data_IF_093130727410
#
_entry.id   IF_093130727410
#
_cell.length_a   1.000
_cell.length_b   1.000
_cell.length_c   1.000
_cell.angle_alpha   90.00
_cell.angle_beta   90.00
_cell.angle_gamma   90.00
#
_symmetry.space_group_name_H-M   'P 1'
#
loop_
_entity.id
_entity.type
_entity.pdbx_description
1 polymer ?
#
# COMPACT_ATOMS: atom_id res chain seq x y z
N UNK A 1 8.04 -11.64 31.62
CA UNK A 1 8.98 -11.85 30.24
C UNK A 1 10.28 -12.91 31.18
N UNK A 2 10.18 -13.92 30.50
CA UNK A 2 11.50 -14.95 31.07
C UNK A 2 12.65 -14.47 30.41
N UNK A 3 13.84 -14.71 31.25
CA UNK A 3 14.93 -13.94 30.55
C UNK A 3 15.53 -14.63 29.26
N UNK A 4 14.81 -16.12 29.00
CA UNK A 4 15.04 -16.84 27.97
C UNK A 4 14.12 -16.87 26.76
N UNK A 5 12.97 -15.91 27.12
CA UNK A 5 12.45 -15.50 25.77
C UNK A 5 12.85 -14.05 25.31
N UNK A 6 13.83 -13.11 26.08
CA UNK A 6 14.53 -12.18 25.25
C UNK A 6 15.60 -12.52 24.08
N UNK A 7 15.75 -13.45 23.78
CA UNK A 7 16.63 -13.59 22.57
C UNK A 7 15.92 -14.73 21.54
N UNK A 8 14.50 -15.15 22.19
CA UNK A 8 13.88 -15.69 20.43
C UNK A 8 13.94 -14.69 19.49
N UNK A 9 14.51 -15.32 18.65
CA UNK A 9 13.91 -14.24 17.53
C UNK A 9 12.03 -14.25 16.71
N UNK A 10 12.03 -12.75 16.96
CA UNK A 10 10.34 -12.11 16.85
C UNK A 10 10.64 -12.82 14.98
N UNK A 11 9.36 -13.58 14.56
CA UNK A 11 9.25 -13.88 13.26
C UNK A 11 8.27 -12.83 12.89
N UNK A 12 8.80 -11.34 12.64
CA UNK A 12 7.46 -10.56 12.18
C UNK A 12 6.75 -10.79 10.89
N UNK A 13 5.49 -11.70 10.14
CA UNK A 13 5.29 -11.78 9.00
C UNK A 13 4.64 -10.53 8.24
N UNK A 14 5.95 -10.07 7.30
CA UNK A 14 5.78 -8.67 6.88
C UNK A 14 4.38 -9.22 5.74
N UNK A 15 3.40 -9.69 5.73
CA UNK A 15 2.30 -9.84 4.89
C UNK A 15 2.07 -8.41 3.84
N UNK A 16 2.14 -7.16 4.47
CA UNK A 16 0.89 -6.15 4.16
C UNK A 16 1.67 -4.77 3.24
N UNK A 17 3.16 -5.08 2.34
CA UNK A 17 3.82 -4.32 1.91
C UNK A 17 3.90 -2.99 2.47
N UNK A 18 3.99 -2.98 3.64
CA UNK A 18 4.34 -2.26 4.76
C UNK A 18 6.58 -1.91 4.29
N UNK A 19 6.93 -2.88 4.06
CA UNK A 19 8.52 -2.98 3.44
C UNK A 19 8.10 -3.09 2.08
N UNK A 20 8.76 -2.56 1.12
CA UNK A 20 9.43 -2.37 -0.33
C UNK A 20 10.66 -3.20 -0.47
N UNK A 21 10.85 -4.65 -0.75
CA UNK A 21 12.35 -4.68 -1.05
C UNK A 21 12.82 -3.55 -2.15
N UNK A 22 14.52 -3.13 -2.08
CA UNK A 22 14.97 -2.26 -2.71
C UNK A 22 17.00 -3.23 -2.81
N UNK A 23 17.03 -3.17 -3.89
CA UNK A 23 18.14 -4.10 -4.36
C UNK A 23 19.00 -3.09 -3.53
N UNK A 24 20.37 -3.55 -2.46
CA UNK A 24 21.07 -3.20 -2.57
C UNK A 24 22.60 -3.56 -3.43
N UNK A 25 23.06 -2.79 -4.05
CA UNK A 25 24.53 -3.26 -4.58
C UNK A 25 25.97 -2.64 -4.13
N UNK A 26 26.83 -4.06 -3.63
CA UNK A 26 28.13 -3.79 -3.57
C UNK A 26 28.88 -4.01 -4.33
N UNK A 27 28.63 -4.81 -5.60
CA UNK A 27 29.16 -5.05 -6.62
C UNK A 27 29.52 -3.87 -7.42
N UNK A 28 30.65 -3.25 -7.48
CA UNK A 28 31.54 -1.79 -7.69
C UNK A 28 31.92 -2.10 -9.49
N UNK A 29 32.18 -3.30 -9.46
CA UNK A 29 32.46 -3.50 -11.23
C UNK A 29 32.55 -5.29 -10.99
N UNK A 30 31.56 -6.10 -10.55
CA UNK A 30 31.75 -7.38 -10.28
C UNK A 30 30.46 -8.22 -10.85
N UNK A 31 30.50 -9.52 -10.60
CA UNK A 31 29.40 -10.30 -11.16
C UNK A 31 28.25 -10.05 -9.95
N UNK A 32 27.17 -9.28 -10.19
CA UNK A 32 26.11 -9.29 -8.97
C UNK A 32 25.77 -10.85 -8.35
N UNK A 33 25.69 -10.64 -7.24
CA UNK A 33 25.46 -11.98 -6.08
C UNK A 33 24.12 -11.89 -5.45
N UNK A 34 23.50 -10.92 -5.84
CA UNK A 34 22.16 -10.54 -5.37
C UNK A 34 21.07 -11.91 -5.67
N UNK A 35 20.93 -12.54 -4.46
CA UNK A 35 19.76 -13.06 -4.92
C UNK A 35 18.66 -13.33 -5.05
N UNK A 36 17.98 -13.62 -6.12
CA UNK A 36 16.53 -13.70 -6.70
C UNK A 36 15.67 -13.47 -5.46
N UNK A 37 14.81 -12.37 -4.77
CA UNK A 37 14.07 -12.61 -3.85
C UNK A 37 12.76 -13.26 -3.41
N UNK A 38 12.85 -13.46 -4.59
CA UNK A 38 11.33 -15.12 -4.36
C UNK A 38 11.99 -15.99 -4.53
N UNK A 39 13.17 -16.86 -4.60
CA UNK A 39 13.88 -17.54 -4.07
C UNK A 39 15.14 -18.17 -2.31
N UNK A 40 14.89 -16.07 -1.76
CA UNK A 40 15.66 -16.47 -0.93
C UNK A 40 14.94 -16.75 0.32
N UNK A 41 15.62 -17.90 0.64
CA UNK A 41 15.04 -18.56 2.19
C UNK A 41 16.05 -18.02 3.05
N UNK A 42 15.52 -17.00 4.37
CA UNK A 42 16.09 -16.54 5.03
C UNK A 42 16.76 -17.07 5.81
N UNK A 43 16.57 -18.80 6.31
CA UNK A 43 17.34 -19.60 6.74
C UNK A 43 18.86 -19.71 6.22
N UNK A 44 19.14 -19.22 5.48
CA UNK A 44 20.64 -19.64 4.81
C UNK A 44 21.29 -18.37 5.31
N UNK A 45 22.51 -18.31 5.40
CA UNK A 45 23.01 -17.41 5.44
C UNK A 45 24.14 -17.27 4.61
N UNK A 46 23.55 -16.29 3.29
CA UNK A 46 24.53 -16.52 2.21
C UNK A 46 25.03 -15.16 2.33
N UNK A 47 26.65 -15.75 1.94
CA UNK A 47 27.61 -15.10 2.36
C UNK A 47 27.55 -14.12 0.77
N UNK A 48 26.94 -12.62 0.69
CA UNK A 48 26.49 -12.01 -0.91
C UNK A 48 26.89 -10.88 -0.27
N UNK A 49 27.50 -10.00 -1.02
CA UNK A 49 28.26 -8.56 -0.99
C UNK A 49 26.88 -8.19 -1.34
N UNK A 50 26.06 -8.15 -2.26
CA UNK A 50 24.68 -7.62 -2.53
C UNK A 50 23.49 -8.30 -1.79
N UNK A 51 22.63 -7.48 -0.79
CA UNK A 51 21.83 -7.58 0.12
C UNK A 51 20.51 -6.73 -0.88
N UNK A 52 19.52 -7.56 -0.12
CA UNK A 52 18.08 -6.91 -0.31
C UNK A 52 17.76 -6.15 0.82
N UNK A 53 17.41 -4.79 0.92
CA UNK A 53 17.19 -3.86 1.80
C UNK A 53 15.50 -3.51 1.96
N UNK A 54 14.88 -2.96 3.26
CA UNK A 54 13.77 -3.42 3.47
C UNK A 54 13.28 -1.49 3.19
N UNK A 55 12.95 -0.86 2.56
CA UNK A 55 12.39 0.75 2.79
C UNK A 55 10.89 0.44 3.08
N UNK A 56 10.71 0.96 3.90
CA UNK A 56 9.45 1.77 4.56
C UNK A 56 8.68 2.36 3.52
N UNK A 57 7.33 2.03 3.55
CA UNK A 57 6.25 2.23 2.28
C UNK A 57 5.90 3.73 2.75
N UNK A 58 5.23 3.55 3.44
CA UNK A 58 4.40 4.46 4.55
C UNK A 58 3.24 3.98 4.38
N UNK A 59 2.57 3.04 4.02
CA UNK A 59 1.31 2.30 3.83
C UNK A 59 0.98 1.36 4.61
N UNK A 60 -0.86 1.21 5.19
CA UNK A 60 -0.77 0.18 6.22
C UNK A 60 -0.03 1.05 7.55
N UNK A 61 -0.16 1.80 7.73
CA UNK A 61 0.35 2.57 9.03
C UNK A 61 -0.56 2.33 10.38
N UNK A 62 -1.97 2.01 9.82
CA UNK A 62 -2.62 2.71 11.20
C UNK A 62 -3.06 1.19 11.47
N UNK A 63 -2.47 0.52 12.78
CA UNK A 63 -2.42 -0.60 13.15
C UNK A 63 -4.24 -0.87 13.73
N UNK A 64 -5.32 0.08 13.56
CA UNK A 64 -6.76 -0.14 14.10
C UNK A 64 -7.53 -1.53 13.31
N UNK A 65 -8.17 -1.56 14.10
CA UNK A 65 -9.12 -2.76 13.18
C UNK A 65 -9.88 -2.19 12.58
N UNK A 66 -10.40 -1.06 11.93
CA UNK A 66 -10.70 0.01 11.33
C UNK A 66 -10.18 -0.39 9.47
N UNK A 67 -8.96 -0.07 9.70
CA UNK A 67 -7.97 0.20 8.98
C UNK A 67 -7.11 -1.28 8.58
N UNK A 68 -7.39 -1.79 9.72
CA UNK A 68 -7.06 -3.31 9.26
C UNK A 68 -8.39 -4.40 8.50
N UNK A 69 -9.40 -3.83 8.55
CA UNK A 69 -10.78 -4.28 7.36
C UNK A 69 -10.56 -3.83 6.54
N UNK A 70 -9.87 -4.56 5.49
CA UNK A 70 -9.82 -4.66 3.73
C UNK A 70 -10.90 -4.81 3.19
N UNK A 71 -11.96 -5.99 4.21
CA UNK A 71 -13.30 -6.43 3.44
C UNK A 71 -14.20 -4.99 3.31
N UNK A 72 -14.27 -4.68 4.94
CA UNK A 72 -14.99 -3.60 5.12
C UNK A 72 -14.96 -1.87 4.12
N UNK A 73 -13.39 -1.87 3.78
CA UNK A 73 -12.90 -0.70 3.23
C UNK A 73 -13.30 -0.55 2.05
N UNK A 74 -13.26 -1.94 1.47
CA UNK A 74 -13.39 -2.57 -0.09
C UNK A 74 -15.05 -1.70 -0.69
N UNK A 75 -15.71 -2.50 0.53
CA UNK A 75 -16.97 -2.06 0.56
C UNK A 75 -18.06 -0.89 0.49
N UNK A 76 -17.25 0.40 1.32
CA UNK A 76 -17.31 1.18 1.25
C UNK A 76 -17.21 1.79 0.00
N UNK A 77 -15.98 1.65 0.02
CA UNK A 77 -15.28 2.20 -1.70
C UNK A 77 -16.01 1.93 -2.89
N UNK A 78 -16.82 0.26 -2.48
CA UNK A 78 -17.92 0.17 -3.69
C UNK A 78 -19.00 0.96 -3.29
N UNK A 79 -19.39 1.06 -2.17
CA UNK A 79 -20.94 1.96 -2.10
C UNK A 79 -20.36 3.30 -2.49
N UNK A 80 -19.13 4.19 -2.27
CA UNK A 80 -19.04 5.49 -2.60
C UNK A 80 -18.85 6.15 -3.88
N UNK A 81 -18.29 4.98 -4.99
CA UNK A 81 -18.20 4.69 -6.28
C UNK A 81 -19.82 4.85 -7.08
N UNK A 82 -20.59 4.13 -6.47
CA UNK A 82 -22.37 3.49 -7.07
C UNK A 82 -22.78 4.85 -6.30
N UNK A 83 -22.25 5.61 -5.60
CA UNK A 83 -23.34 6.95 -5.22
C UNK A 83 -22.86 7.86 -5.92
N UNK A 84 -21.66 7.95 -5.85
CA UNK A 84 -20.95 8.88 -7.16
C UNK A 84 -21.50 8.56 -8.67
N UNK A 85 -22.15 7.44 -9.02
CA UNK A 85 -22.01 7.08 -10.32
C UNK A 85 -23.45 7.78 -10.54
N UNK A 86 -24.74 7.20 -9.65
CA UNK A 86 -26.46 7.88 -9.04
C UNK A 86 -26.22 8.94 -9.19
N UNK A 87 -25.21 10.00 -9.04
CA UNK A 87 -25.25 11.17 -8.41
C UNK A 87 -24.94 11.89 -10.17
N UNK A 88 -23.61 11.43 -10.44
CA UNK A 88 -23.44 11.45 -11.59
C UNK A 88 -24.61 11.47 -12.68
N UNK A 89 -25.25 10.50 -13.29
CA UNK A 89 -26.45 9.88 -14.21
C UNK A 89 -27.60 11.16 -13.60
N UNK A 90 -27.49 11.19 -12.14
CA UNK A 90 -28.97 12.14 -11.95
C UNK A 90 -28.46 13.35 -12.68
N UNK A 91 -27.44 14.25 -12.65
CA UNK A 91 -26.70 15.68 -13.20
C UNK A 91 -26.69 15.44 -14.64
N UNK A 92 -26.56 14.18 -15.21
CA UNK A 92 -26.64 14.18 -16.73
C UNK A 92 -27.81 14.45 -17.52
N UNK A 93 -28.91 14.34 -16.52
CA UNK A 93 -30.60 13.90 -17.10
C UNK A 93 -31.06 15.87 -16.53
N UNK A 94 -30.86 15.79 -15.96
CA UNK A 94 -30.72 17.24 -15.20
C UNK A 94 -30.38 18.73 -15.96
N UNK A 95 -29.32 18.10 -16.69
CA UNK A 95 -28.27 19.18 -17.68
C UNK A 95 -29.10 18.74 -18.72
N UNK A 96 -29.63 17.66 -19.31
CA UNK A 96 -30.25 17.42 -20.66
C UNK A 96 -32.12 18.71 -20.26
N UNK A 97 -32.42 18.17 -19.25
CA UNK A 97 -33.51 19.07 -19.11
C UNK A 97 -32.91 20.70 -19.03
N UNK A 98 -31.82 21.17 -19.42
CA UNK A 98 -31.26 22.46 -19.59
C UNK A 98 -31.51 23.08 -18.26
N UNK A 99 -30.96 22.48 -17.10
CA UNK A 99 -30.23 22.84 -15.88
C UNK A 99 -28.81 23.17 -15.81
N UNK A 100 -28.03 24.31 -16.18
CA UNK A 100 -26.49 24.21 -16.44
C UNK A 100 -25.85 24.13 -15.41
N UNK A 101 -26.61 24.51 -13.75
CA UNK A 101 -26.00 24.26 -12.64
C UNK A 101 -25.92 22.79 -12.03
N UNK A 102 -26.40 21.77 -13.21
CA UNK A 102 -26.60 20.17 -12.55
C UNK A 102 -25.20 19.58 -12.27
N UNK A 103 -23.98 20.12 -12.37
CA UNK A 103 -22.63 19.70 -12.00
C UNK A 103 -21.61 20.42 -11.08
N UNK A 104 -22.05 21.73 -10.49
CA UNK A 104 -21.50 22.34 -9.47
C UNK A 104 -21.32 22.18 -8.34
N UNK A 105 -22.21 21.19 -7.90
CA UNK A 105 -21.97 20.42 -6.87
C UNK A 105 -20.16 19.34 -6.82
N UNK A 106 -19.79 18.89 -8.10
CA UNK A 106 -19.21 18.34 -8.49
C UNK A 106 -17.73 18.85 -8.39
N UNK A 107 -16.90 18.93 -7.51
CA UNK A 107 -15.98 19.16 -7.35
C UNK A 107 -14.68 18.24 -7.64
N UNK A 108 -13.66 18.43 -8.63
CA UNK A 108 -13.01 17.42 -8.94
C UNK A 108 -11.78 17.49 -7.85
N UNK A 109 -11.62 16.17 -7.28
CA UNK A 109 -11.24 15.74 -6.55
C UNK A 109 -9.30 16.62 -6.59
N UNK A 110 -8.88 17.91 -5.88
CA UNK A 110 -7.66 18.33 -5.96
C UNK A 110 -6.88 16.94 -5.76
N UNK A 111 -6.18 16.43 -6.13
CA UNK A 111 -5.25 15.27 -5.77
C UNK A 111 -4.27 15.55 -4.98
N UNK A 112 -5.38 15.38 -3.63
CA UNK A 112 -4.27 16.14 -2.29
C UNK A 112 -2.81 15.43 -2.10
N UNK A 113 -1.93 16.19 -2.50
CA UNK A 113 -0.97 15.76 -2.66
C UNK A 113 0.08 16.12 -1.29
N UNK A 114 -1.14 16.04 -0.59
CA UNK A 114 -0.68 16.35 0.72
C UNK A 114 -1.38 15.04 1.73
N UNK A 115 -0.02 14.50 1.45
CA UNK A 115 0.05 13.41 2.88
C UNK A 115 1.63 13.26 3.06
N UNK A 116 1.19 14.06 4.70
CA UNK A 116 3.20 13.64 5.04
C UNK A 116 3.59 12.38 5.64
#
# INVERSE_FOLDING_TARGET
MSRTDAHSPIWVRLIRRELEPEPWHFCFNGACDLPDFASYESSTRLETRCAWFFKYTGTNVCSCDVCRDQVGHRLDLRRERRAAASRLELGRRQWELGNESAFDDVVVPHRNRDWW
#
